data_IF_354991106122
#
_entry.id   IF_354991106122
#
_cell.length_a   1.000
_cell.length_b   1.000
_cell.length_c   1.000
_cell.angle_alpha   90.00
_cell.angle_beta   90.00
_cell.angle_gamma   90.00
#
_symmetry.space_group_name_H-M   'P 1'
#
loop_
_entity.id
_entity.type
_entity.pdbx_description
1 polymer ?
#
# COMPACT_ATOMS: atom_id res chain seq x y z
N UNK A 1 -12.46 -6.36 20.89
CA UNK A 1 -11.27 -5.33 21.40
C UNK A 1 -10.96 -4.54 19.93
N UNK A 2 -11.15 -3.45 19.87
CA UNK A 2 -11.59 -2.53 18.71
C UNK A 2 -9.76 -2.56 18.23
N UNK A 3 -9.04 -3.41 17.21
CA UNK A 3 -7.74 -3.29 16.77
C UNK A 3 -7.85 -1.89 15.95
N UNK A 4 -7.71 -0.65 16.40
CA UNK A 4 -7.64 0.67 15.87
C UNK A 4 -6.49 0.99 16.14
N UNK A 5 -5.43 1.54 15.08
CA UNK A 5 -4.00 1.44 15.56
C UNK A 5 -4.75 3.01 16.11
N UNK A 6 -3.37 3.78 17.13
CA UNK A 6 -3.93 5.02 17.96
C UNK A 6 -3.41 6.11 16.51
N UNK A 7 -4.26 6.84 16.99
CA UNK A 7 -4.72 8.48 15.64
C UNK A 7 -2.94 8.88 16.08
N UNK A 8 -1.53 8.24 15.52
CA UNK A 8 -0.83 9.07 15.90
C UNK A 8 -0.08 10.28 14.93
N UNK A 9 0.83 11.14 15.35
CA UNK A 9 0.65 12.18 14.31
C UNK A 9 0.93 11.78 12.63
N UNK A 10 0.78 12.62 11.37
CA UNK A 10 1.14 12.48 10.46
C UNK A 10 2.44 12.53 10.15
N UNK A 11 2.94 11.34 9.28
CA UNK A 11 4.68 10.72 9.70
C UNK A 11 4.99 11.53 8.98
N UNK A 12 6.53 11.94 9.36
CA UNK A 12 7.40 12.67 8.08
C UNK A 12 7.87 11.90 7.20
N UNK A 13 8.21 10.80 7.56
CA UNK A 13 9.23 9.40 6.80
C UNK A 13 7.98 8.21 7.09
N UNK A 14 7.86 7.46 5.99
CA UNK A 14 7.48 6.44 6.34
C UNK A 14 8.34 5.30 5.37
N UNK A 15 8.37 3.74 6.26
CA UNK A 15 9.44 2.17 5.05
C UNK A 15 7.93 2.02 4.70
N UNK A 16 8.76 1.93 3.09
CA UNK A 16 7.20 0.63 2.93
C UNK A 16 7.75 0.71 1.03
N UNK A 17 6.33 0.48 0.34
CA UNK A 17 7.23 -0.34 -1.41
C UNK A 17 6.17 0.53 -1.81
N UNK A 18 6.91 1.67 -2.70
CA UNK A 18 6.25 2.62 -3.26
C UNK A 18 5.41 1.74 -5.10
N UNK A 19 4.50 2.06 -4.98
CA UNK A 19 3.45 0.97 -5.61
C UNK A 19 3.59 1.58 -7.38
N UNK A 20 3.50 0.87 -8.04
CA UNK A 20 3.44 1.22 -9.36
C UNK A 20 2.22 1.46 -9.93
N UNK A 21 1.82 2.28 -10.95
CA UNK A 21 0.77 2.37 -11.57
C UNK A 21 0.06 1.05 -12.14
N UNK A 22 0.88 0.07 -12.70
CA UNK A 22 0.38 -1.08 -13.19
C UNK A 22 -0.32 -1.77 -11.89
N UNK A 23 0.79 -1.73 -10.70
CA UNK A 23 -0.32 -2.41 -9.86
C UNK A 23 -1.45 -1.77 -9.16
N UNK A 24 -1.07 -1.00 -9.51
CA UNK A 24 -2.94 -0.01 -9.02
C UNK A 24 -4.11 -0.61 -9.83
N UNK A 25 -3.84 -0.15 -10.95
CA UNK A 25 -4.92 -0.28 -12.07
C UNK A 25 -5.37 -1.94 -11.92
N UNK A 26 -4.34 -3.12 -12.10
CA UNK A 26 -4.34 -4.54 -12.03
C UNK A 26 -5.58 -4.25 -10.75
N UNK A 27 -5.21 -4.62 -9.59
CA UNK A 27 -6.09 -4.93 -8.34
C UNK A 27 -7.29 -3.61 -8.28
N UNK A 28 -7.08 -2.62 -8.95
CA UNK A 28 -8.20 -2.06 -9.00
C UNK A 28 -9.14 -2.58 -9.65
N UNK A 29 -8.69 -3.08 -11.17
CA UNK A 29 -9.74 -3.80 -12.04
C UNK A 29 -9.81 -4.78 -11.51
N UNK A 30 -9.37 -5.74 -10.39
CA UNK A 30 -10.09 -6.89 -10.03
C UNK A 30 -10.54 -6.59 -8.71
N UNK A 31 -10.75 -5.54 -8.50
CA UNK A 31 -11.79 -5.04 -6.99
C UNK A 31 -13.73 -4.55 -7.64
N UNK A 32 -13.22 -3.57 -9.14
CA UNK A 32 -13.97 -3.31 -9.74
C UNK A 32 -14.98 -4.44 -10.26
N UNK A 33 -14.37 -5.58 -11.00
CA UNK A 33 -14.67 -6.67 -11.74
C UNK A 33 -15.76 -7.35 -11.05
N UNK A 34 -15.34 -7.38 -9.39
CA UNK A 34 -16.22 -8.12 -8.17
C UNK A 34 -17.47 -6.81 -8.49
N UNK A 35 -17.75 -6.13 -8.31
CA UNK A 35 -18.76 -5.53 -8.35
C UNK A 35 -19.22 -4.48 -8.83
N UNK A 36 -18.87 -4.43 -10.38
CA UNK A 36 -19.32 -3.93 -11.77
C UNK A 36 -18.61 -5.13 -12.86
N UNK A 37 -19.51 -6.00 -13.08
CA UNK A 37 -18.68 -7.23 -14.49
C UNK A 37 -18.84 -6.05 -15.59
N UNK A 38 -19.50 -4.95 -15.90
CA UNK A 38 -19.27 -4.03 -16.82
C UNK A 38 -18.37 -2.73 -17.46
N UNK A 39 -17.62 -3.39 -16.42
CA UNK A 39 -16.38 -2.27 -16.61
C UNK A 39 -15.34 -2.26 -17.17
N UNK A 40 -15.52 -1.08 -18.41
CA UNK A 40 -14.41 -0.70 -19.29
C UNK A 40 -13.16 -0.32 -18.69
N UNK A 41 -12.24 -1.45 -19.25
CA UNK A 41 -10.98 -1.57 -19.21
C UNK A 41 -10.14 -0.35 -19.70
N UNK A 42 -10.62 -0.21 -20.92
CA UNK A 42 -10.17 0.79 -22.24
C UNK A 42 -10.45 2.20 -21.77
N UNK A 43 -11.81 2.27 -20.55
CA UNK A 43 -11.83 3.40 -20.65
C UNK A 43 -10.54 4.52 -19.87
N UNK A 44 -10.24 5.60 -19.71
CA UNK A 44 -9.24 6.13 -18.70
C UNK A 44 -9.43 6.33 -17.77
N UNK A 45 -11.00 6.92 -17.79
CA UNK A 45 -11.88 7.76 -16.29
C UNK A 45 -11.94 6.90 -15.60
N UNK A 46 -12.19 5.27 -16.00
CA UNK A 46 -12.44 4.12 -15.27
C UNK A 46 -11.14 3.38 -14.60
N UNK A 47 -10.36 3.61 -15.67
CA UNK A 47 -8.88 3.22 -14.92
C UNK A 47 -8.66 3.93 -13.71
N UNK A 48 -8.51 5.05 -13.61
CA UNK A 48 -8.20 6.08 -12.53
C UNK A 48 -9.64 5.78 -11.30
N UNK A 49 -10.07 5.62 -11.47
CA UNK A 49 -11.37 5.15 -10.83
C UNK A 49 -10.70 4.17 -10.15
N UNK A 50 -10.39 3.18 -10.85
CA UNK A 50 -9.84 1.74 -10.42
C UNK A 50 -8.90 2.02 -9.61
N UNK A 51 -7.98 2.79 -9.69
CA UNK A 51 -6.26 3.37 -9.30
C UNK A 51 -6.97 3.87 -7.74
N UNK A 52 -7.85 4.42 -7.73
CA UNK A 52 -8.34 5.46 -6.44
C UNK A 52 -8.85 4.15 -5.55
N UNK A 53 -9.18 3.05 -6.04
CA UNK A 53 -9.77 1.90 -5.00
C UNK A 53 -8.77 1.32 -4.47
N UNK A 54 -7.62 0.98 -5.15
CA UNK A 54 -6.66 0.13 -5.41
C UNK A 54 -5.99 1.22 -3.82
N UNK A 55 -5.76 2.46 -3.79
CA UNK A 55 -4.71 3.22 -3.05
C UNK A 55 -5.87 2.55 -1.99
N UNK A 56 -7.27 2.94 -1.74
CA UNK A 56 -7.91 2.62 -0.41
C UNK A 56 -8.21 1.31 0.09
N UNK A 57 -7.74 0.68 -0.79
CA UNK A 57 -8.42 -1.20 -0.32
C UNK A 57 -7.46 -1.77 -0.31
N UNK A 58 -6.28 -1.65 -1.08
CA UNK A 58 -4.67 -2.55 -1.00
C UNK A 58 -3.98 -2.73 0.29
N UNK A 59 -4.42 -2.11 1.25
CA UNK A 59 -3.31 -2.07 2.21
C UNK A 59 -4.54 -2.99 3.16
N UNK A 60 -5.29 -3.26 2.96
CA UNK A 60 -6.21 -4.06 4.04
C UNK A 60 -6.16 -5.39 2.69
N UNK A 61 -6.47 -5.47 1.71
CA UNK A 61 -5.87 -6.70 0.80
C UNK A 61 -4.95 -7.68 1.62
N UNK A 62 -3.56 -6.77 1.56
CA UNK A 62 -2.78 -7.00 1.89
C UNK A 62 -2.54 -7.91 3.28
N UNK A 63 -3.12 -6.98 4.28
CA UNK A 63 -2.95 -7.65 5.59
C UNK A 63 -4.03 -9.01 5.35
N UNK A 64 -5.20 -9.40 4.96
CA UNK A 64 -5.62 -10.35 4.94
C UNK A 64 -5.23 -11.22 4.33
N UNK A 65 -4.31 -11.07 3.23
CA UNK A 65 -4.27 -12.26 1.45
C UNK A 65 -2.54 -12.92 2.49
N UNK A 66 -1.85 -11.95 3.39
CA UNK A 66 -0.18 -12.36 3.22
C UNK A 66 0.14 -12.25 4.59
N UNK A 67 0.15 -13.33 5.21
CA UNK A 67 -0.12 -14.20 6.82
C UNK A 67 1.25 -13.28 7.15
N UNK A 68 1.46 -12.83 8.84
CA UNK A 68 2.63 -12.35 9.15
C UNK A 68 2.79 -10.67 8.58
N UNK A 69 2.32 -10.34 7.47
CA UNK A 69 2.17 -8.52 7.03
C UNK A 69 1.54 -7.96 8.22
N UNK A 70 2.38 -6.50 8.42
CA UNK A 70 2.30 -6.24 9.27
C UNK A 70 2.47 -4.02 8.72
N UNK A 71 0.97 -3.61 8.95
CA UNK A 71 1.29 -2.21 8.39
C UNK A 71 0.75 -1.45 9.36
N UNK A 72 2.13 -0.18 9.31
CA UNK A 72 2.26 1.00 10.51
C UNK A 72 0.56 1.83 10.08
N UNK A 73 -0.12 1.69 9.28
CA UNK A 73 -0.99 2.48 8.24
C UNK A 73 -2.10 1.90 7.63
N UNK A 74 -3.42 1.98 7.76
CA UNK A 74 -3.93 1.43 6.73
C UNK A 74 -5.03 2.04 5.23
N UNK A 75 -4.23 3.30 5.11
CA UNK A 75 -3.95 3.89 3.78
C UNK A 75 -3.06 3.83 3.41
N UNK A 76 -2.63 3.87 2.24
CA UNK A 76 -1.49 4.47 1.06
C UNK A 76 -1.40 5.50 1.88
N UNK A 77 -0.11 6.28 1.71
CA UNK A 77 0.44 7.36 1.39
C UNK A 77 0.88 7.80 0.58
N UNK A 78 0.72 9.48 -0.09
CA UNK A 78 1.70 9.77 -0.83
C UNK A 78 3.33 10.09 -0.66
N UNK A 79 4.20 9.70 -1.53
CA UNK A 79 5.67 9.78 -0.94
C UNK A 79 5.98 10.69 -2.01
N UNK A 80 7.29 11.42 -1.81
CA UNK A 80 8.34 11.71 -3.22
C UNK A 80 8.87 10.87 -3.34
N UNK A 81 9.52 10.96 -4.70
CA UNK A 81 10.29 9.53 -4.95
C UNK A 81 11.04 10.43 -6.30
N UNK A 82 12.04 9.96 -6.98
CA UNK A 82 12.86 10.48 -7.87
C UNK A 82 12.02 10.80 -8.95
N UNK A 83 11.29 9.98 -9.31
CA UNK A 83 10.10 10.41 -10.60
C UNK A 83 8.90 11.14 -10.26
N UNK A 84 8.80 11.90 -9.10
CA UNK A 84 7.47 12.80 -8.75
C UNK A 84 6.83 11.61 -7.94
N UNK A 85 5.62 11.86 -7.25
CA UNK A 85 4.49 11.55 -6.33
C UNK A 85 3.82 10.19 -6.80
N UNK A 86 4.12 9.13 -5.73
CA UNK A 86 3.62 8.37 -5.68
C UNK A 86 3.01 7.74 -4.66
N UNK A 87 1.95 6.72 -4.56
CA UNK A 87 1.62 6.23 -3.57
C UNK A 87 2.67 4.89 -2.95
N UNK A 88 2.56 5.13 -1.94
CA UNK A 88 3.17 3.71 -1.79
C UNK A 88 2.23 2.89 -0.16
N UNK A 89 2.14 1.51 0.19
CA UNK A 89 2.09 0.98 0.90
C UNK A 89 3.17 1.22 2.04
N UNK A 90 2.69 1.64 3.76
CA UNK A 90 3.19 1.56 4.37
C UNK A 90 3.80 0.58 5.31
N UNK A 91 4.73 -0.15 5.66
CA UNK A 91 4.85 -1.05 6.64
C UNK A 91 5.09 -0.63 7.74
N UNK A 92 5.93 0.67 8.01
CA UNK A 92 6.40 1.74 9.30
C UNK A 92 6.23 2.98 9.17
N UNK A 93 5.95 3.45 10.32
CA UNK A 93 6.60 5.06 9.90
C UNK A 93 6.95 5.69 10.80
N UNK A 94 7.75 6.72 11.47
CA UNK A 94 7.85 7.40 12.12
C UNK A 94 7.35 8.22 13.32
N UNK A 95 5.75 8.16 12.84
CA UNK A 95 4.53 8.95 13.88
C UNK A 95 4.57 7.87 15.09
N UNK A 96 5.23 7.39 15.52
CA UNK A 96 5.78 7.01 16.89
C UNK A 96 6.58 6.30 17.20
N UNK A 97 7.23 5.33 18.17
CA UNK A 97 8.15 4.08 18.27
C UNK A 97 7.47 2.79 18.23
N UNK A 98 6.22 2.72 18.16
CA UNK A 98 5.49 1.62 18.24
C UNK A 98 5.25 1.27 16.64
N UNK A 99 5.20 2.42 15.78
CA UNK A 99 4.88 2.39 14.20
C UNK A 99 6.08 2.23 13.71
N UNK A 100 7.16 2.59 14.24
CA UNK A 100 8.43 2.28 13.67
C UNK A 100 8.56 1.11 14.13
N UNK A 101 8.75 0.18 15.18
CA UNK A 101 9.32 -1.00 15.42
C UNK A 101 7.84 -2.12 14.95
N UNK A 102 7.20 -1.76 13.76
CA UNK A 102 6.37 -2.77 13.01
C UNK A 102 7.06 -3.18 11.94
N UNK A 103 8.47 -2.95 11.69
CA UNK A 103 9.36 -3.20 10.89
C UNK A 103 9.42 -4.63 11.00
N UNK A 104 9.98 -4.49 12.89
CA UNK A 104 10.29 -6.07 13.14
C UNK A 104 9.59 -6.87 13.30
N UNK A 105 8.44 -6.75 13.07
CA UNK A 105 7.04 -7.84 13.35
C UNK A 105 6.66 -8.64 11.72
N UNK A 106 7.16 -7.66 10.45
CA UNK A 106 6.84 -8.26 9.38
C UNK A 106 8.04 -9.05 8.98
N UNK A 107 7.89 -10.62 8.83
CA UNK A 107 9.09 -11.37 8.35
C UNK A 107 9.59 -11.04 6.99
N UNK A 108 11.15 -11.40 6.77
CA UNK A 108 11.30 -11.77 5.62
C UNK A 108 10.18 -12.45 4.44
N UNK A 109 10.00 -13.61 5.04
CA UNK A 109 9.06 -14.21 3.71
C UNK A 109 7.74 -13.65 3.71
N UNK A 110 6.40 -12.77 4.83
CA UNK A 110 5.67 -11.67 4.08
C UNK A 110 6.08 -10.90 3.33
N UNK A 111 7.42 -10.36 3.28
CA UNK A 111 8.10 -9.42 2.16
C UNK A 111 8.09 -9.96 1.52
N UNK A 112 8.46 -10.86 0.65
CA UNK A 112 8.90 -11.69 -0.23
C UNK A 112 7.47 -11.92 -1.29
N UNK A 113 6.37 -12.89 0.07
CA UNK A 113 5.18 -13.21 -0.32
C UNK A 113 4.42 -11.56 -0.87
N UNK A 114 4.33 -10.45 -0.13
CA UNK A 114 4.23 -9.40 -0.51
C UNK A 114 4.42 -8.62 -1.54
N UNK A 115 5.91 -8.53 -1.86
CA UNK A 115 6.03 -7.98 -3.34
C UNK A 115 5.82 -9.23 -4.33
N UNK A 116 5.71 -10.19 -4.24
CA UNK A 116 5.31 -11.62 -5.39
C UNK A 116 3.85 -11.14 -5.69
N UNK A 117 2.78 -10.83 -4.79
CA UNK A 117 1.26 -10.85 -4.71
C UNK A 117 1.10 -9.30 -5.29
N UNK A 118 1.91 -8.33 -5.38
CA UNK A 118 1.94 -7.10 -5.67
C UNK A 118 2.68 -7.01 -7.41
N UNK A 119 3.44 -7.94 -7.58
CA UNK A 119 3.66 -8.24 -8.98
C UNK A 119 5.10 -7.49 -8.97
N UNK A 120 5.58 -6.75 -8.03
CA UNK A 120 6.81 -5.54 -8.22
C UNK A 120 7.96 -6.48 -8.17
N UNK A 121 8.14 -7.71 -8.76
CA UNK A 121 9.63 -7.91 -9.23
C UNK A 121 10.62 -8.12 -7.82
N UNK A 122 11.57 -7.73 -7.62
CA UNK A 122 12.71 -7.27 -6.77
C UNK A 122 12.45 -6.15 -6.14
N UNK A 123 11.58 -5.21 -6.13
CA UNK A 123 11.60 -4.21 -5.23
C UNK A 123 11.67 -4.64 -3.92
N UNK A 124 12.69 -3.37 -3.32
CA UNK A 124 13.12 -3.75 -1.96
C UNK A 124 12.22 -2.44 -0.82
N UNK A 125 11.59 -2.75 0.54
CA UNK A 125 10.79 -1.48 0.89
C UNK A 125 12.30 -0.43 1.20
N UNK A 126 11.91 1.11 1.36
CA UNK A 126 12.59 1.79 1.80
C UNK A 126 11.85 3.02 2.60
N UNK A 127 12.91 3.73 3.19
CA UNK A 127 12.58 5.27 3.71
C UNK A 127 12.04 6.41 2.89
N UNK A 128 11.18 6.72 2.58
CA UNK A 128 10.54 7.94 1.72
C UNK A 128 10.06 9.06 2.79
N UNK A 129 9.93 10.27 2.17
CA UNK A 129 9.86 11.80 2.42
C UNK A 129 8.29 11.45 2.44
N UNK A 130 7.65 11.55 3.36
CA UNK A 130 5.56 11.63 2.99
C UNK A 130 5.72 13.29 2.69
N UNK A 131 4.97 13.73 1.66
CA UNK A 131 4.23 14.68 1.33
C UNK A 131 3.22 15.15 2.07
N UNK A 132 2.57 15.99 2.18
CA UNK A 132 1.11 16.73 3.55
C UNK A 132 0.36 16.50 2.49
#
# INVERSE_FOLDING_TARGET
>A
MSKSPPSAPAPTRAYGLVLTDECLTRFGLIMRDHVNPHFDHTNESQRQVAMNIATQKLPLVCMFTIDGLFLSRWKTHLVRTKNGLRYMLVLADNGSKELEAAIAKTSPEALDSLVRFLGMGDVRPAWYRVDE
#
